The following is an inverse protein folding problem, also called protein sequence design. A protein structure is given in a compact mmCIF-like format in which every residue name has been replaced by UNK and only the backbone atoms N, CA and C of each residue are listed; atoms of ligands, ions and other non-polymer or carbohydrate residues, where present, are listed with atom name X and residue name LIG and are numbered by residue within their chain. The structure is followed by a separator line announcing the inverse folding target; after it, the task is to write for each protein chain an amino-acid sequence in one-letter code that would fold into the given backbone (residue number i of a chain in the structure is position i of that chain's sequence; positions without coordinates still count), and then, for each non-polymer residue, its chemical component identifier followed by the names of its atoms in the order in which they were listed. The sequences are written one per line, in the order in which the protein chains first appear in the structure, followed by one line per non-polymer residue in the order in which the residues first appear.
data_IF_909114254691
#
_entry.id   IF_909114254691
#
_cell.length_a   1.000
_cell.length_b   1.000
_cell.length_c   1.000
_cell.angle_alpha   90.00
_cell.angle_beta   90.00
_cell.angle_gamma   90.00
#
_symmetry.space_group_name_H-M   'P 1'
#
loop_
_entity.id
_entity.type
_entity.pdbx_description
1 polymer ?
#
# COMPACT_ATOMS: atom_id res chain seq x y z
N UNK A 1 -6.82 7.34 -15.67
CA UNK A 1 -6.38 6.46 -15.51
C UNK A 1 -5.06 5.77 -14.63
N UNK A 2 -4.15 7.49 -13.79
CA UNK A 2 -3.86 7.41 -11.91
C UNK A 2 -4.86 8.66 -11.69
N UNK A 3 -5.60 8.94 -11.61
CA UNK A 3 -6.39 10.20 -11.12
C UNK A 3 -5.70 11.52 -11.84
N UNK A 4 -5.05 11.54 -12.78
CA UNK A 4 -3.83 12.39 -12.83
C UNK A 4 -5.22 13.53 -14.43
N UNK A 5 -6.29 13.26 -14.66
CA UNK A 5 -6.94 14.19 -15.27
C UNK A 5 -7.32 15.04 -14.36
N UNK A 6 -7.68 16.35 -15.17
CA UNK A 6 -8.55 17.90 -14.61
C UNK A 6 -9.39 17.46 -13.58
N UNK A 7 -10.81 16.73 -14.54
CA UNK A 7 -11.77 16.14 -13.26
C UNK A 7 -11.54 14.93 -12.41
N UNK A 8 -10.41 14.61 -12.37
CA UNK A 8 -9.97 13.17 -11.21
C UNK A 8 -9.16 13.57 -10.18
N UNK A 9 -7.76 14.64 -10.45
CA UNK A 9 -7.52 15.00 -8.87
C UNK A 9 -8.19 15.39 -8.00
N UNK A 10 -8.91 15.93 -8.28
CA UNK A 10 -10.12 17.35 -7.72
C UNK A 10 -11.34 16.17 -6.80
N UNK A 11 -11.47 14.97 -6.90
CA UNK A 11 -12.38 14.16 -6.69
C UNK A 11 -11.36 13.61 -5.40
N UNK A 12 -12.00 14.02 -3.97
CA UNK A 12 -11.47 13.62 -3.00
C UNK A 12 -12.98 12.57 -2.78
N UNK A 13 -12.71 11.41 -1.13
CA UNK A 13 -13.79 10.57 -0.86
C UNK A 13 -14.25 12.10 0.02
N UNK A 14 -16.25 11.85 -0.39
CA UNK A 14 -16.75 12.54 0.72
C UNK A 14 -16.32 12.12 2.67
N UNK A 15 -16.70 13.37 3.08
CA UNK A 15 -16.65 13.33 4.47
C UNK A 15 -17.49 13.88 5.35
N UNK A 16 -18.37 13.50 6.63
CA UNK A 16 -19.27 14.51 7.54
C UNK A 16 -18.31 14.98 8.68
N UNK A 17 -17.13 15.86 8.37
CA UNK A 17 -16.39 16.35 9.42
C UNK A 17 -17.37 17.67 10.52
N UNK A 18 -17.46 17.19 11.45
CA UNK A 18 -18.24 18.87 12.02
C UNK A 18 -17.29 19.92 12.59
N UNK A 19 -16.07 19.33 12.96
CA UNK A 19 -14.51 20.05 13.41
C UNK A 19 -13.20 19.39 13.14
N UNK A 20 -12.56 20.45 12.60
CA UNK A 20 -11.44 19.37 12.14
C UNK A 20 -10.01 19.55 13.26
N UNK A 21 -10.52 20.55 14.10
CA UNK A 21 -9.52 20.67 15.04
C UNK A 21 -9.43 19.67 16.35
N UNK A 22 -10.34 18.84 16.27
CA UNK A 22 -10.30 17.70 17.38
C UNK A 22 -9.30 16.43 17.85
N UNK A 23 -8.56 16.94 18.57
CA UNK A 23 -7.54 16.23 19.00
C UNK A 23 -7.84 14.66 19.55
N UNK A 24 -7.41 13.91 17.82
CA UNK A 24 -7.53 12.29 17.96
C UNK A 24 -6.16 11.26 19.01
N UNK A 25 -6.16 10.33 18.67
CA UNK A 25 -5.49 9.09 18.68
C UNK A 25 -5.62 7.94 18.07
N UNK A 26 -4.62 7.46 17.12
CA UNK A 26 -5.06 6.78 16.05
C UNK A 26 -3.26 5.71 16.21
N UNK A 27 -3.70 4.94 15.63
CA UNK A 27 -2.53 3.46 15.34
C UNK A 27 -2.13 3.90 14.14
N UNK A 28 -0.85 3.32 13.95
CA UNK A 28 0.12 3.70 12.53
C UNK A 28 1.10 2.64 12.33
N UNK A 29 1.41 2.16 10.71
CA UNK A 29 2.80 1.40 10.87
C UNK A 29 3.57 2.05 10.58
N UNK A 30 4.75 2.39 11.10
CA UNK A 30 6.16 2.87 10.53
C UNK A 30 6.79 2.09 10.21
N UNK A 31 7.99 2.84 9.23
CA UNK A 31 8.82 2.09 8.77
C UNK A 31 9.73 2.17 9.32
N UNK A 32 11.03 1.89 10.13
CA UNK A 32 12.29 2.05 10.88
C UNK A 32 12.81 1.28 10.66
N UNK A 33 14.64 1.96 10.72
CA UNK A 33 15.43 1.23 10.69
C UNK A 33 16.44 0.81 11.93
N UNK A 34 16.28 -0.56 11.81
CA UNK A 34 16.85 -1.27 13.64
C UNK A 34 18.17 -1.61 13.31
N UNK A 35 19.28 -1.55 13.96
CA UNK A 35 20.19 -2.09 14.16
C UNK A 35 19.75 -3.76 14.70
N UNK A 36 20.33 -4.85 13.82
CA UNK A 36 19.93 -6.01 14.42
C UNK A 36 21.43 -6.63 14.39
N UNK A 37 21.40 -7.48 15.25
CA UNK A 37 22.87 -8.42 15.62
C UNK A 37 22.45 -9.56 14.83
N UNK A 38 23.35 -9.87 13.23
CA UNK A 38 23.24 -11.67 13.15
C UNK A 38 24.09 -12.49 13.47
N UNK A 39 23.43 -14.02 13.49
CA UNK A 39 24.37 -15.07 14.08
C UNK A 39 25.43 -14.77 14.02
N UNK A 40 26.43 -14.05 12.86
CA UNK A 40 27.72 -14.11 13.11
C UNK A 40 28.51 -13.35 13.49
N UNK A 41 27.55 -12.21 14.32
CA UNK A 41 27.86 -11.16 15.04
C UNK A 41 28.05 -9.94 14.58
N UNK A 42 27.78 -9.93 12.72
CA UNK A 42 27.54 -8.90 11.94
C UNK A 42 26.49 -7.65 12.46
N UNK A 43 26.41 -6.63 13.68
CA UNK A 43 25.25 -5.62 13.31
C UNK A 43 24.72 -5.20 11.95
N UNK A 44 23.98 -5.42 11.54
CA UNK A 44 23.35 -4.92 10.12
C UNK A 44 22.45 -3.96 9.96
N UNK A 45 22.10 -2.65 9.94
CA UNK A 45 21.11 -2.16 9.64
C UNK A 45 19.27 -2.75 9.13
N UNK A 46 18.81 -2.98 9.52
CA UNK A 46 17.68 -3.43 9.01
C UNK A 46 16.06 -2.49 8.44
N UNK A 47 15.38 -2.94 7.71
CA UNK A 47 14.46 -2.10 7.53
C UNK A 47 13.28 -2.74 8.05
N UNK A 48 12.23 -2.61 9.33
CA UNK A 48 11.52 -3.00 10.09
C UNK A 48 10.12 -2.25 9.96
N UNK A 49 8.99 -2.86 9.60
CA UNK A 49 7.89 -2.20 10.04
C UNK A 49 6.95 -2.45 10.86
N UNK A 50 6.65 -2.17 12.03
CA UNK A 50 6.11 -1.89 13.17
C UNK A 50 4.93 -1.24 13.63
N UNK A 51 4.38 -1.34 13.60
CA UNK A 51 2.87 -0.60 14.74
C UNK A 51 3.11 0.38 15.62
N UNK A 52 3.57 1.44 15.56
CA UNK A 52 3.59 2.54 16.54
C UNK A 52 1.67 2.69 17.14
N UNK A 53 1.48 1.96 18.42
CA UNK A 53 0.21 2.52 19.58
C UNK A 53 0.77 3.92 19.38
N UNK A 54 -1.16 4.78 18.94
CA UNK A 54 -1.21 6.33 20.07
C UNK A 54 -0.35 7.08 19.65
N UNK A 55 -0.42 7.22 18.26
CA UNK A 55 0.41 8.50 17.42
C UNK A 55 -1.01 9.75 17.53
N UNK A 56 -0.73 11.19 18.00
CA UNK A 56 -1.43 12.02 18.51
C UNK A 56 -2.00 13.19 17.28
N UNK A 57 -2.72 14.01 17.23
CA UNK A 57 -2.76 14.74 16.07
C UNK A 57 -4.22 15.67 16.10
N UNK A 58 -4.37 16.34 15.24
CA UNK A 58 -5.78 17.27 14.70
C UNK A 58 -6.33 15.68 14.15
N UNK A 59 -7.68 15.69 13.56
CA UNK A 59 -8.69 15.48 12.94
C UNK A 59 -8.22 15.36 11.51
N UNK A 60 -8.08 16.79 10.94
CA UNK A 60 -8.07 17.54 10.24
C UNK A 60 -6.65 16.82 9.68
N UNK A 61 -5.53 17.23 10.45
CA UNK A 61 -4.00 16.23 9.81
C UNK A 61 -4.31 14.87 9.20
N UNK A 62 -4.91 13.85 10.12
CA UNK A 62 -5.39 12.65 9.16
C UNK A 62 -6.11 12.81 8.22
N UNK A 63 -6.96 13.69 7.70
CA UNK A 63 -8.08 13.76 6.95
C UNK A 63 -7.12 14.05 5.78
N UNK A 64 -6.59 15.15 5.57
CA UNK A 64 -5.56 15.67 4.13
C UNK A 64 -4.73 14.64 4.61
N UNK A 65 -3.92 13.70 4.95
CA UNK A 65 -3.13 12.78 5.22
C UNK A 65 -4.03 11.41 4.05
N UNK A 66 -5.26 11.19 5.07
CA UNK A 66 -6.05 9.92 4.14
C UNK A 66 -6.27 10.61 2.98
N UNK A 67 -6.64 11.66 2.46
CA UNK A 67 -6.92 12.50 1.02
C UNK A 67 -5.93 12.08 0.57
N UNK A 68 -4.44 12.71 0.76
CA UNK A 68 -2.99 13.16 -0.02
C UNK A 68 -2.34 11.35 -0.43
N UNK A 69 -2.30 10.91 0.66
CA UNK A 69 -1.83 9.34 0.93
C UNK A 69 -2.55 8.50 0.11
N UNK A 70 -3.70 8.71 0.86
CA UNK A 70 -4.42 7.12 1.22
C UNK A 70 -5.20 7.07 -0.22
N UNK A 71 -6.28 8.12 -0.38
CA UNK A 71 -6.97 7.80 -1.48
C UNK A 71 -6.03 8.36 -2.83
N UNK A 72 -4.85 9.10 -3.28
CA UNK A 72 -4.08 8.66 -4.62
C UNK A 72 -3.70 7.29 -4.77
N UNK A 73 -3.06 6.91 -3.72
CA UNK A 73 -1.73 5.84 -3.83
C UNK A 73 -3.06 4.61 -3.93
N UNK A 74 -4.30 4.95 -2.81
CA UNK A 74 -5.19 3.23 -3.15
C UNK A 74 -5.89 3.31 -4.34
N UNK A 75 -6.41 4.11 -5.22
CA UNK A 75 -7.05 4.52 -6.37
C UNK A 75 -5.54 3.99 -7.79
N UNK A 76 -4.86 4.19 -7.51
CA UNK A 76 -3.67 3.75 -8.37
C UNK A 76 -3.21 2.38 -7.88
N UNK A 77 -3.90 1.94 -7.02
CA UNK A 77 -2.95 0.59 -7.05
C UNK A 77 -4.59 -0.14 -7.04
N UNK A 78 -5.72 -0.14 -7.08
CA UNK A 78 -6.97 -0.67 -7.45
C UNK A 78 -6.46 -0.89 -8.92
N UNK A 79 -6.61 0.66 -9.94
CA UNK A 79 -6.45 0.42 -11.07
C UNK A 79 -5.64 -0.58 -11.63
N UNK A 80 -4.48 -0.64 -10.82
CA UNK A 80 -3.17 -1.31 -11.62
C UNK A 80 -3.72 -2.88 -11.79
N UNK A 81 -4.09 -3.16 -10.17
CA UNK A 81 -4.69 -4.66 -9.81
C UNK A 81 -5.88 -4.93 -10.81
N UNK A 82 -7.06 -4.12 -11.14
CA UNK A 82 -7.90 -4.71 -12.01
C UNK A 82 -7.20 -4.22 -13.69
N UNK A 83 -6.41 -3.70 -13.98
CA UNK A 83 -6.03 -3.61 -15.68
C UNK A 83 -5.20 -4.61 -15.63
N UNK A 84 -4.36 -5.24 -14.52
CA UNK A 84 -3.67 -6.92 -14.82
C UNK A 84 -4.38 -7.88 -14.56
N UNK A 85 -5.59 -7.89 -13.62
CA UNK A 85 -6.31 -8.99 -14.07
C UNK A 85 -6.94 -8.69 -15.42
N UNK A 86 -7.47 -7.94 -16.19
CA UNK A 86 -8.78 -7.59 -17.08
C UNK A 86 -7.53 -8.17 -18.51
N UNK A 87 -5.96 -7.97 -18.39
CA UNK A 87 -4.80 -8.43 -19.33
C UNK A 87 -4.67 -9.93 -18.89
N UNK A 88 -4.27 -10.65 -18.09
CA UNK A 88 -4.39 -11.66 -17.36
C UNK A 88 -5.91 -12.48 -17.98
N UNK A 89 -6.85 -11.97 -18.01
CA UNK A 89 -8.15 -12.98 -19.04
C UNK A 89 -8.18 -12.87 -20.25
N UNK A 90 -8.12 -11.43 -20.56
CA UNK A 90 -7.81 -11.60 -22.36
C UNK A 90 -7.00 -12.53 -22.98
N UNK A 91 -6.10 -12.23 -22.26
CA UNK A 91 -4.41 -13.67 -22.64
C UNK A 91 -5.46 -14.81 -22.45
N UNK A 92 -5.36 -15.45 -21.05
CA UNK A 92 -6.19 -16.82 -21.28
C UNK A 92 -7.44 -17.23 -22.28
N UNK A 93 -8.03 -16.31 -22.77
CA UNK A 93 -9.20 -16.44 -23.83
C UNK A 93 -8.59 -16.59 -24.86
N UNK A 94 -7.69 -15.36 -25.28
CA UNK A 94 -6.58 -15.63 -26.50
C UNK A 94 -5.44 -16.59 -27.20
N UNK A 95 -5.39 -17.37 -26.06
CA UNK A 95 -4.44 -18.67 -25.90
C UNK A 95 -5.03 -19.79 -27.39
N UNK A 96 -4.00 -19.85 -28.49
CA UNK A 96 -3.87 -21.24 -29.28
C UNK A 96 -4.21 -22.39 -28.71
N UNK A 97 -4.63 -23.83 -29.65
CA UNK A 97 -4.58 -24.86 -28.64
C UNK A 97 -3.36 -25.46 -28.80
N UNK A 98 -1.98 -24.67 -29.15
CA UNK A 98 -0.52 -25.04 -28.99
C UNK A 98 0.09 -24.34 -27.39
N UNK A 99 -0.27 -23.45 -27.21
CA UNK A 99 0.42 -22.18 -26.38
C UNK A 99 0.09 -22.84 -25.03
N UNK A 100 0.77 -22.44 -24.20
CA UNK A 100 0.51 -22.30 -22.44
C UNK A 100 0.36 -21.11 -22.31
N UNK A 101 -0.26 -20.38 -21.04
CA UNK A 101 0.18 -19.40 -20.20
C UNK A 101 0.73 -19.66 -18.83
N UNK A 102 1.94 -19.25 -18.46
CA UNK A 102 2.61 -19.60 -17.19
C UNK A 102 2.09 -17.75 -16.10
N UNK A 103 1.39 -17.55 -15.12
CA UNK A 103 1.59 -17.16 -14.65
C UNK A 103 2.18 -17.43 -13.10
N UNK A 104 2.86 -16.55 -12.60
CA UNK A 104 4.02 -16.72 -11.46
C UNK A 104 4.03 -15.50 -10.68
N UNK A 105 3.18 -15.65 -10.09
CA UNK A 105 2.76 -14.99 -8.21
C UNK A 105 4.32 -14.12 -7.33
N UNK A 106 5.08 -13.42 -6.83
CA UNK A 106 5.60 -13.58 -6.16
C UNK A 106 5.32 -12.74 -4.95
N UNK A 107 3.87 -12.89 -4.60
CA UNK A 107 3.39 -12.36 -3.23
C UNK A 107 3.64 -13.46 -2.01
N UNK A 108 3.85 -14.19 -2.18
CA UNK A 108 4.22 -14.89 -0.84
C UNK A 108 5.63 -15.01 -0.58
N UNK A 109 7.07 -14.03 -1.20
CA UNK A 109 8.54 -14.37 -0.92
C UNK A 109 8.54 -13.32 -0.10
N UNK A 110 7.27 -12.78 0.94
CA UNK A 110 7.68 -11.63 2.13
C UNK A 110 7.39 -12.69 3.32
N UNK A 111 6.58 -13.96 3.41
CA UNK A 111 6.15 -14.87 4.57
C UNK A 111 6.97 -15.87 4.73
N UNK A 112 8.32 -16.06 4.29
CA UNK A 112 9.01 -17.26 4.81
C UNK A 112 10.53 -17.08 4.64
N UNK A 113 11.15 -15.82 5.17
CA UNK A 113 12.80 -15.61 5.69
C UNK A 113 12.57 -15.11 6.60
N UNK A 114 12.08 -16.05 7.67
CA UNK A 114 12.76 -16.33 9.10
C UNK A 114 13.59 -17.31 8.68
N UNK A 115 14.58 -16.72 7.88
CA UNK A 115 16.10 -18.17 8.32
C UNK A 115 16.47 -17.15 9.52
N UNK A 116 16.45 -18.82 10.57
CA UNK A 116 16.64 -19.29 12.16
C UNK A 116 17.46 -18.27 12.99
#
# INVERSE_FOLDING_TARGET
MFGNCSSCKEKQGETNIEDFNIEISWNQWKTEKEKRAFKNGKIKEVTVTKKTPQENGSLGHLMDRFHDDLWIKGRKHLFIVKNQMNHYRKLKESLLPNECFLHVDFAENYVGKMEK
#
